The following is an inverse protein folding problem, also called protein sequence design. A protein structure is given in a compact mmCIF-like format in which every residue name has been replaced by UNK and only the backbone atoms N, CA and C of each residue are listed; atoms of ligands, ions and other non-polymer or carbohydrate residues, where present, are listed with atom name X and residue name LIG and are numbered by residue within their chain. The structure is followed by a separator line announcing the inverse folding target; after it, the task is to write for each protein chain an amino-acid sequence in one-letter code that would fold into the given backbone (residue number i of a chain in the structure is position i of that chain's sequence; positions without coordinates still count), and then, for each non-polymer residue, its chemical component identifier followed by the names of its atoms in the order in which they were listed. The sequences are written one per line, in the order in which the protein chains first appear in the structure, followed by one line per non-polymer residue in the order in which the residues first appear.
data_IF_770045054949
#
_entry.id   IF_770045054949
#
_cell.length_a   1.000
_cell.length_b   1.000
_cell.length_c   1.000
_cell.angle_alpha   90.00
_cell.angle_beta   90.00
_cell.angle_gamma   90.00
#
_symmetry.space_group_name_H-M   'P 1'
#
loop_
_entity.id
_entity.type
_entity.pdbx_description
1 polymer ?
#
# COMPACT_ATOMS: atom_id res chain seq x y z
N UNK A 1 8.61 9.91 -24.26
CA UNK A 1 7.04 9.67 -23.46
C UNK A 1 6.63 7.83 -24.01
N UNK A 2 6.17 7.26 -22.60
CA UNK A 2 5.68 6.07 -22.86
C UNK A 2 4.03 5.96 -22.40
N UNK A 3 3.30 4.55 -23.30
CA UNK A 3 1.77 4.92 -22.64
C UNK A 3 1.88 3.85 -21.49
N UNK A 4 1.78 3.84 -20.19
CA UNK A 4 1.90 3.22 -19.01
C UNK A 4 0.53 3.09 -18.74
N UNK A 5 0.03 1.21 -18.39
CA UNK A 5 -1.19 0.80 -17.45
C UNK A 5 -0.68 0.71 -16.05
N UNK A 6 -1.61 1.70 -15.20
CA UNK A 6 -2.15 1.70 -13.91
C UNK A 6 -3.16 0.65 -13.49
N UNK A 7 -3.12 -0.30 -12.83
CA UNK A 7 -4.32 -1.11 -12.74
C UNK A 7 -4.21 -0.68 -10.72
N UNK A 8 -5.50 -0.67 -10.37
CA UNK A 8 -5.76 -0.21 -9.24
C UNK A 8 -5.64 0.91 -9.14
N UNK A 9 -6.18 1.76 -10.40
CA UNK A 9 -5.66 3.35 -10.09
C UNK A 9 -6.69 4.19 -9.16
N UNK A 10 -7.65 3.84 -9.66
CA UNK A 10 -8.79 4.29 -8.31
C UNK A 10 -8.46 4.34 -6.99
N UNK A 11 -7.87 2.98 -6.84
CA UNK A 11 -6.91 3.12 -5.13
C UNK A 11 -6.18 3.99 -4.41
N UNK A 12 -5.88 4.14 -3.49
CA UNK A 12 -4.90 5.02 -2.74
C UNK A 12 -3.57 5.58 -3.60
N UNK A 13 -2.77 4.18 -3.73
CA UNK A 13 -1.20 4.67 -3.66
C UNK A 13 -1.42 4.82 -5.94
N UNK A 14 -2.34 4.21 -6.46
CA UNK A 14 -2.54 3.92 -7.82
C UNK A 14 -2.86 5.66 -8.40
N UNK A 15 -3.46 6.15 -7.40
CA UNK A 15 -4.12 7.78 -8.10
C UNK A 15 -3.12 8.32 -7.70
N UNK A 16 -2.07 8.33 -6.88
CA UNK A 16 -0.84 9.24 -6.95
C UNK A 16 0.25 8.47 -7.79
N UNK A 17 0.20 7.40 -8.38
CA UNK A 17 1.19 7.00 -9.50
C UNK A 17 0.81 7.58 -10.77
N UNK A 18 -0.59 7.85 -10.91
CA UNK A 18 -1.20 8.24 -12.22
C UNK A 18 -0.79 9.48 -12.30
N UNK A 19 -1.28 10.37 -11.41
CA UNK A 19 -0.55 11.53 -10.89
C UNK A 19 0.28 12.09 -11.48
N UNK A 20 1.65 11.28 -10.76
CA UNK A 20 2.75 11.49 -11.21
C UNK A 20 3.49 10.78 -12.42
N UNK A 21 3.32 10.19 -12.99
CA UNK A 21 3.27 10.07 -14.12
C UNK A 21 2.67 10.47 -15.23
N UNK A 22 1.27 11.43 -15.48
CA UNK A 22 1.21 12.54 -15.87
C UNK A 22 2.00 13.64 -16.05
N UNK A 23 2.37 13.93 -14.39
CA UNK A 23 3.44 15.41 -14.33
C UNK A 23 4.65 14.92 -14.99
N UNK A 24 5.23 13.62 -15.04
CA UNK A 24 6.27 13.12 -16.09
C UNK A 24 6.07 12.99 -17.59
N UNK A 25 5.09 13.33 -18.06
CA UNK A 25 5.06 13.60 -19.45
C UNK A 25 4.10 12.16 -20.28
N UNK A 26 4.08 11.21 -19.08
CA UNK A 26 3.70 10.05 -20.00
C UNK A 26 2.36 9.98 -20.09
N UNK A 27 2.15 9.19 -21.06
CA UNK A 27 0.17 8.41 -21.19
C UNK A 27 0.09 7.84 -20.47
N UNK A 28 -1.37 7.85 -19.79
CA UNK A 28 -1.58 7.07 -18.59
C UNK A 28 -2.63 6.14 -19.21
N UNK A 29 -3.03 5.04 -19.11
CA UNK A 29 -4.17 4.29 -19.10
C UNK A 29 -4.55 3.30 -17.36
N UNK A 30 -5.06 3.89 -17.03
CA UNK A 30 -5.90 3.53 -15.70
C UNK A 30 -7.02 2.57 -15.79
N UNK A 31 -7.10 1.47 -14.69
CA UNK A 31 -8.09 0.62 -14.50
C UNK A 31 -8.24 0.55 -12.96
N UNK A 32 -9.33 0.60 -12.73
CA UNK A 32 -10.20 0.08 -11.16
C UNK A 32 -11.10 -0.88 -11.82
N UNK A 33 -11.91 -1.98 -10.57
CA UNK A 33 -12.86 -2.01 -10.00
C UNK A 33 -14.10 -1.27 -9.86
N UNK A 34 -13.83 -0.12 -8.93
CA UNK A 34 -14.79 1.02 -8.95
C UNK A 34 -14.87 1.93 -9.65
N UNK A 35 -16.56 2.25 -9.62
CA UNK A 35 -17.17 3.57 -10.17
C UNK A 35 -15.99 4.49 -9.81
N UNK A 36 -16.08 5.59 -11.58
CA UNK A 36 -15.50 6.51 -11.26
C UNK A 36 -15.47 7.48 -10.14
N UNK A 37 -16.57 7.70 -9.62
CA UNK A 37 -17.26 8.34 -8.62
C UNK A 37 -16.38 7.88 -7.02
N UNK A 38 -16.12 6.69 -6.87
CA UNK A 38 -15.46 6.04 -5.66
C UNK A 38 -14.06 6.30 -6.01
N UNK A 39 -13.06 6.85 -6.79
CA UNK A 39 -12.05 7.25 -7.28
C UNK A 39 -11.80 8.48 -6.36
N UNK A 40 -10.75 8.61 -5.23
CA UNK A 40 -10.62 9.77 -4.65
C UNK A 40 -9.10 10.99 -5.69
N UNK A 41 -8.83 10.44 -7.14
CA UNK A 41 -8.60 11.00 -7.99
C UNK A 41 -7.85 10.58 -8.97
N UNK A 42 -9.47 10.83 -10.07
CA UNK A 42 -9.92 10.63 -11.91
C UNK A 42 -9.48 11.88 -12.47
N UNK A 43 -8.42 11.86 -13.00
CA UNK A 43 -7.79 12.49 -14.52
C UNK A 43 -8.89 12.21 -15.46
N UNK A 44 -9.09 13.72 -16.25
CA UNK A 44 -9.72 13.70 -17.45
C UNK A 44 -8.72 12.69 -18.63
N UNK A 45 -7.16 13.81 -18.19
CA UNK A 45 -6.12 13.36 -19.44
C UNK A 45 -5.97 12.08 -19.76
N UNK A 46 -6.38 11.38 -18.64
CA UNK A 46 -6.21 9.60 -18.57
C UNK A 46 -7.01 8.99 -19.59
N UNK A 47 -6.80 7.51 -20.12
CA UNK A 47 -7.58 6.63 -20.91
C UNK A 47 -8.21 6.31 -19.23
N UNK A 48 -9.35 6.17 -18.71
CA UNK A 48 -9.92 5.53 -17.57
C UNK A 48 -10.96 4.89 -17.97
N UNK A 49 -10.80 3.46 -17.36
CA UNK A 49 -11.64 2.22 -17.27
C UNK A 49 -12.02 1.33 -16.03
N UNK A 50 -13.72 1.50 -16.31
CA UNK A 50 -13.91 0.81 -15.05
C UNK A 50 -13.87 -0.85 -15.28
N UNK A 51 -12.96 -1.90 -14.69
CA UNK A 51 -12.65 -3.21 -15.48
C UNK A 51 -12.47 -4.08 -13.82
N UNK A 52 -12.56 -5.04 -13.54
CA UNK A 52 -12.26 -5.85 -12.58
C UNK A 52 -11.29 -6.88 -13.67
N UNK A 53 -9.80 -7.16 -13.31
CA UNK A 53 -8.85 -7.52 -13.47
C UNK A 53 -8.40 -8.29 -12.83
N UNK A 54 -9.52 -9.29 -12.26
CA UNK A 54 -9.72 -11.14 -11.92
C UNK A 54 -10.24 -11.51 -13.23
N UNK A 55 -10.68 -10.58 -14.00
CA UNK A 55 -11.12 -11.67 -15.94
C UNK A 55 -10.21 -11.19 -16.50
N UNK A 56 -9.46 -12.48 -16.96
CA UNK A 56 -8.90 -12.63 -17.56
C UNK A 56 -8.79 -11.46 -19.34
N UNK A 57 -10.10 -11.55 -20.03
CA UNK A 57 -10.27 -10.66 -20.87
C UNK A 57 -9.90 -9.67 -20.83
N UNK A 58 -10.44 -9.15 -19.46
CA UNK A 58 -10.05 -7.43 -19.38
C UNK A 58 -8.19 -7.22 -19.01
N UNK A 59 -7.27 -7.92 -18.31
CA UNK A 59 -6.52 -7.85 -18.44
C UNK A 59 -5.83 -7.78 -19.99
N UNK A 60 -6.60 -8.61 -20.62
CA UNK A 60 -5.51 -8.37 -22.22
C UNK A 60 -6.40 -6.89 -22.59
N UNK A 61 -7.70 -6.83 -22.68
CA UNK A 61 -8.22 -5.03 -22.87
C UNK A 61 -7.04 -3.91 -22.39
N UNK A 62 -6.86 -4.30 -21.32
CA UNK A 62 -5.99 -3.09 -20.37
C UNK A 62 -4.61 -3.32 -21.39
N UNK A 63 -4.06 -4.15 -21.62
CA UNK A 63 -2.63 -4.34 -21.35
C UNK A 63 -2.18 -3.73 -22.78
N UNK A 64 -3.25 -4.29 -23.86
CA UNK A 64 -3.26 -4.17 -25.32
C UNK A 64 -2.69 -2.58 -25.83
N UNK A 65 -1.57 -2.76 -26.57
CA UNK A 65 -0.95 -0.87 -26.97
C UNK A 65 -0.38 -0.41 -26.13
N UNK A 66 -0.22 -0.87 -24.16
CA UNK A 66 0.68 -0.10 -23.54
C UNK A 66 2.25 -0.52 -23.89
N UNK A 67 2.82 0.29 -23.45
CA UNK A 67 4.22 -0.09 -23.07
C UNK A 67 4.92 -0.91 -21.70
N UNK A 68 4.68 -0.97 -20.74
CA UNK A 68 4.66 -0.80 -19.33
C UNK A 68 3.57 -1.14 -18.43
N UNK A 69 3.31 -1.92 -17.83
CA UNK A 69 2.60 -2.11 -16.00
C UNK A 69 2.91 -2.19 -15.17
N UNK A 70 2.05 -1.17 -14.32
CA UNK A 70 2.05 -0.90 -13.02
C UNK A 70 0.97 -1.46 -12.27
N UNK A 71 1.35 -2.89 -12.16
CA UNK A 71 0.24 -3.48 -11.07
C UNK A 71 -0.44 -3.65 -9.87
N UNK A 72 -1.12 -1.95 -9.13
CA UNK A 72 -1.57 -1.78 -8.54
C UNK A 72 -2.69 -2.72 -7.61
N UNK A 73 -3.56 -3.34 -8.36
CA UNK A 73 -4.85 -3.66 -8.36
C UNK A 73 -4.87 -5.18 -7.25
N UNK A 74 -5.32 -4.84 -6.04
CA UNK A 74 -5.78 -6.27 -5.20
C UNK A 74 -7.01 -5.94 -3.82
N UNK A 75 -7.18 -7.00 -3.80
CA UNK A 75 -8.37 -7.15 -2.55
C UNK A 75 -7.56 -6.50 -1.33
N UNK A 76 -7.71 -5.79 -0.75
CA UNK A 76 -6.79 -5.33 0.55
C UNK A 76 -7.47 -4.67 1.20
N UNK A 77 -6.99 -4.18 2.98
CA UNK A 77 -7.38 -3.41 3.46
C UNK A 77 -6.47 -3.08 5.16
N UNK A 78 -7.04 -2.87 6.02
CA UNK A 78 -6.51 -2.90 7.28
C UNK A 78 -6.28 -4.84 7.82
N UNK A 79 -6.00 -4.75 8.77
CA UNK A 79 -6.03 -6.03 9.60
C UNK A 79 -7.49 -6.80 10.00
N UNK A 80 -8.55 -5.97 10.70
CA UNK A 80 -10.03 -6.10 10.20
C UNK A 80 -10.42 -6.52 9.09
N UNK A 81 -10.08 -6.17 7.82
CA UNK A 81 -10.15 -6.39 6.51
C UNK A 81 -10.06 -7.44 6.05
N UNK A 82 -8.62 -7.99 6.31
CA UNK A 82 -7.61 -9.21 5.84
C UNK A 82 -8.38 -10.19 6.58
N UNK A 83 -8.01 -10.08 8.26
CA UNK A 83 -8.14 -11.14 8.30
C UNK A 83 -9.82 -11.98 8.45
N UNK A 84 -10.76 -10.72 8.66
CA UNK A 84 -12.33 -11.77 8.03
C UNK A 84 -12.84 -11.73 6.31
N UNK A 85 -11.27 -12.02 5.62
CA UNK A 85 -11.68 -11.59 4.28
C UNK A 85 -10.72 -12.22 3.37
N UNK A 86 -10.05 -13.75 4.00
CA UNK A 86 -8.71 -14.20 3.49
C UNK A 86 -8.81 -15.18 2.20
N UNK A 87 -10.21 -15.36 2.12
CA UNK A 87 -10.36 -16.22 0.55
C UNK A 87 -10.02 -15.11 -0.54
N UNK A 88 -10.84 -14.05 -0.11
CA UNK A 88 -11.38 -12.78 -0.71
C UNK A 88 -9.61 -11.99 -1.72
N UNK A 89 -8.93 -12.19 -0.20
CA UNK A 89 -7.46 -11.94 -0.64
C UNK A 89 -6.95 -12.25 -1.51
N UNK A 90 -6.80 -13.79 -1.30
CA UNK A 90 -6.16 -14.72 -2.28
C UNK A 90 -6.45 -14.83 -3.48
N UNK A 91 -7.56 -14.53 -3.73
CA UNK A 91 -7.66 -14.48 -5.14
C UNK A 91 -7.79 -13.54 -6.21
N UNK A 92 -6.95 -12.31 -5.35
CA UNK A 92 -6.13 -11.34 -5.86
C UNK A 92 -4.35 -12.04 -6.84
N UNK A 93 -4.19 -13.35 -6.58
CA UNK A 93 -3.46 -13.75 -7.69
C UNK A 93 -3.90 -14.30 -9.22
N UNK A 94 -5.18 -14.32 -9.03
CA UNK A 94 -5.64 -14.23 -10.52
C UNK A 94 -5.45 -12.66 -11.39
N UNK A 95 -5.70 -11.47 -10.50
CA UNK A 95 -4.71 -10.19 -11.22
C UNK A 95 -3.91 -10.43 -11.70
N UNK A 96 -2.90 -10.62 -11.00
CA UNK A 96 -1.46 -11.35 -11.27
C UNK A 96 -1.01 -12.16 -12.22
N UNK A 97 -2.08 -13.06 -12.50
CA UNK A 97 -1.57 -14.44 -13.14
C UNK A 97 -1.74 -13.74 -14.53
N UNK A 98 -2.93 -13.21 -14.64
CA UNK A 98 -4.00 -12.81 -15.58
C UNK A 98 -2.89 -11.30 -16.46
N UNK A 99 -2.90 -10.52 -15.79
CA UNK A 99 -1.60 -9.66 -15.68
C UNK A 99 -0.25 -10.00 -16.34
N UNK A 100 0.38 -10.89 -16.13
CA UNK A 100 1.48 -11.79 -16.42
C UNK A 100 1.49 -12.39 -17.86
N UNK A 101 0.54 -13.14 -18.05
CA UNK A 101 -0.25 -13.85 -19.17
C UNK A 101 -0.24 -12.76 -20.22
N UNK A 102 -0.71 -11.62 -20.29
CA UNK A 102 -1.10 -10.50 -20.91
C UNK A 102 -0.16 -9.84 -21.49
N UNK A 103 0.57 -9.74 -20.29
CA UNK A 103 2.27 -9.19 -20.66
C UNK A 103 3.06 -9.90 -21.84
N UNK A 104 3.85 -11.19 -21.27
CA UNK A 104 4.14 -11.78 -21.88
C UNK A 104 3.25 -11.74 -23.53
N UNK A 105 2.19 -11.93 -23.79
CA UNK A 105 1.33 -12.01 -24.96
C UNK A 105 1.27 -10.57 -25.77
N UNK A 106 1.43 -9.56 -25.32
CA UNK A 106 1.47 -8.57 -25.68
C UNK A 106 2.83 -7.45 -25.79
N UNK A 107 4.11 -8.74 -25.42
CA UNK A 107 5.99 -8.52 -25.30
C UNK A 107 5.86 -7.09 -24.30
N UNK A 108 4.75 -6.74 -23.34
CA UNK A 108 5.35 -5.54 -22.68
C UNK A 108 6.96 -5.60 -22.02
N UNK A 109 7.55 -4.10 -21.99
CA UNK A 109 8.56 -4.19 -21.53
C UNK A 109 9.19 -4.21 -20.36
N UNK A 110 8.09 -3.50 -19.14
CA UNK A 110 8.16 -4.03 -17.78
C UNK A 110 7.33 -4.00 -17.41
N UNK A 111 7.35 -4.78 -16.28
CA UNK A 111 6.00 -5.21 -15.40
C UNK A 111 6.30 -4.75 -13.52
N UNK A 112 5.54 -3.83 -13.06
CA UNK A 112 5.83 -3.86 -11.62
C UNK A 112 4.31 -4.22 -10.96
N UNK A 113 4.82 -5.29 -9.78
CA UNK A 113 3.86 -5.22 -8.95
C UNK A 113 4.34 -5.09 -7.71
N UNK A 114 3.03 -4.85 -6.92
CA UNK A 114 2.57 -4.28 -5.69
C UNK A 114 2.65 -5.54 -4.82
N UNK A 115 4.11 -5.68 -3.78
CA UNK A 115 3.95 -6.46 -2.56
C UNK A 115 3.65 -6.07 -1.46
N UNK A 116 4.14 -6.81 -0.28
CA UNK A 116 3.94 -5.98 1.04
C UNK A 116 4.63 -6.76 2.12
N UNK A 117 4.91 -6.17 3.10
CA UNK A 117 5.35 -6.60 3.72
C UNK A 117 4.73 -7.65 5.21
N UNK A 118 3.47 -7.94 4.42
CA UNK A 118 2.75 -9.79 4.64
C UNK A 118 3.28 -10.75 4.39
N UNK A 119 4.55 -10.67 3.07
CA UNK A 119 4.94 -11.35 2.83
C UNK A 119 5.80 -12.22 3.32
N UNK A 120 6.81 -11.43 4.53
CA UNK A 120 7.71 -11.71 5.97
C UNK A 120 7.08 -12.49 6.31
N UNK A 121 8.22 -13.62 6.93
CA UNK A 121 7.81 -14.47 8.28
C UNK A 121 7.20 -13.95 9.54
N UNK A 122 6.11 -14.41 9.83
CA UNK A 122 5.31 -13.93 11.22
C UNK A 122 6.66 -14.20 12.59
N UNK A 123 7.13 -15.00 12.29
CA UNK A 123 7.75 -15.82 13.47
C UNK A 123 8.54 -14.58 14.20
N UNK A 124 9.35 -14.07 12.95
CA UNK A 124 10.31 -12.64 13.51
C UNK A 124 9.35 -11.30 13.75
N UNK A 125 8.48 -11.24 14.18
CA UNK A 125 7.16 -10.67 14.17
C UNK A 125 6.68 -10.23 15.23
N UNK A 126 7.12 -11.17 16.57
CA UNK A 126 6.14 -11.50 17.81
C UNK A 126 6.63 -10.75 18.84
N UNK A 127 7.45 -9.58 18.62
CA UNK A 127 7.95 -8.71 19.48
C UNK A 127 7.76 -7.40 19.37
N UNK A 128 7.35 -6.71 20.04
CA UNK A 128 7.13 -5.17 20.04
C UNK A 128 8.54 -4.28 19.45
N UNK A 129 9.67 -4.99 19.96
CA UNK A 129 10.94 -4.05 19.56
C UNK A 129 11.51 -5.29 18.79
N UNK A 130 11.46 -5.12 16.94
CA UNK A 130 12.13 -5.98 16.07
C UNK A 130 13.32 -4.94 15.57
N UNK A 131 14.26 -5.67 15.01
CA UNK A 131 15.26 -5.20 14.07
C UNK A 131 14.15 -5.01 12.89
N UNK A 132 14.59 -4.17 11.96
CA UNK A 132 14.16 -4.11 10.47
C UNK A 132 14.23 -5.25 10.06
N UNK A 133 12.86 -5.66 8.76
CA UNK A 133 13.01 -6.88 7.82
C UNK A 133 13.87 -6.57 6.72
N UNK A 134 14.58 -7.43 6.50
CA UNK A 134 15.24 -7.32 5.16
C UNK A 134 14.60 -8.28 4.57
N UNK A 135 15.00 -8.08 3.22
CA UNK A 135 13.88 -8.83 2.05
C UNK A 135 14.34 -10.23 2.07
N UNK A 136 15.37 -10.58 2.40
CA UNK A 136 16.29 -12.29 2.96
C UNK A 136 14.75 -13.01 3.71
N UNK A 137 14.24 -12.55 4.60
CA UNK A 137 13.57 -12.80 6.07
C UNK A 137 12.07 -13.20 5.53
N UNK A 138 11.25 -12.95 4.40
CA UNK A 138 10.26 -13.53 4.00
C UNK A 138 10.48 -15.30 3.66
N UNK A 139 11.80 -15.70 3.98
CA UNK A 139 12.36 -17.49 4.03
C UNK A 139 12.95 -17.64 5.07
N UNK A 140 12.49 -18.65 6.17
CA UNK A 140 11.51 -20.05 5.58
C UNK A 140 9.90 -18.59 5.38
N UNK A 141 9.27 -19.83 4.23
CA UNK A 141 8.17 -18.88 4.38
C UNK A 141 6.94 -19.17 4.80
N UNK A 142 6.91 -18.36 5.91
CA UNK A 142 5.41 -17.91 7.21
C UNK A 142 4.69 -16.83 7.06
N UNK A 143 4.52 -16.27 6.39
CA UNK A 143 3.83 -15.35 5.39
C UNK A 143 2.39 -14.90 6.69
N UNK A 144 2.11 -13.85 6.30
CA UNK A 144 0.44 -13.34 7.22
C UNK A 144 -0.59 -14.10 6.50
N UNK A 145 -1.63 -14.71 6.71
CA UNK A 145 -2.32 -15.92 6.13
C UNK A 145 -3.48 -15.08 5.14
N UNK A 146 -3.95 -15.73 4.23
CA UNK A 146 -4.48 -15.11 3.18
C UNK A 146 -3.66 -14.14 2.13
N UNK A 147 -3.96 -12.73 2.45
CA UNK A 147 -3.17 -11.92 1.54
C UNK A 147 -1.30 -12.28 1.72
N UNK A 148 -0.95 -12.11 2.85
CA UNK A 148 0.59 -12.62 3.19
C UNK A 148 1.38 -13.62 2.20
N UNK A 149 0.02 -14.78 1.87
CA UNK A 149 0.28 -15.71 0.59
C UNK A 149 -0.05 -15.61 -0.75
N UNK A 150 -0.60 -14.60 -0.52
CA UNK A 150 -1.00 -14.26 -1.81
C UNK A 150 0.21 -13.36 -2.37
N UNK A 151 0.97 -12.82 -1.67
CA UNK A 151 1.95 -11.34 -1.75
C UNK A 151 3.10 -12.15 -2.49
N UNK A 152 3.21 -13.28 -1.36
CA UNK A 152 4.59 -13.97 -1.49
C UNK A 152 4.67 -14.87 -2.57
N UNK A 153 3.43 -15.77 -3.46
CA UNK A 153 3.36 -16.39 -4.36
C UNK A 153 3.35 -15.51 -5.79
N UNK A 154 2.81 -14.35 -5.90
CA UNK A 154 2.44 -13.66 -6.85
C UNK A 154 4.31 -12.99 -7.39
N UNK A 155 5.29 -12.92 -5.95
CA UNK A 155 6.73 -12.66 -6.24
C UNK A 155 7.28 -13.38 -6.75
N UNK A 156 6.85 -14.55 -6.39
CA UNK A 156 7.60 -16.05 -7.11
C UNK A 156 7.10 -16.02 -8.31
N UNK A 157 6.24 -15.75 -8.91
CA UNK A 157 5.48 -15.97 -10.18
C UNK A 157 6.07 -14.80 -11.25
N UNK A 158 6.17 -13.83 -10.58
CA UNK A 158 6.96 -12.62 -11.20
C UNK A 158 8.29 -12.37 -11.71
N UNK A 159 9.23 -13.54 -10.70
CA UNK A 159 10.53 -14.10 -10.49
C UNK A 159 10.99 -14.73 -11.82
N UNK A 160 9.27 -16.26 -12.13
CA UNK A 160 9.91 -17.27 -13.04
C UNK A 160 9.26 -16.74 -14.29
N UNK A 161 8.45 -15.47 -14.41
CA UNK A 161 8.25 -15.07 -15.76
C UNK A 161 9.28 -13.85 -16.28
N UNK A 162 10.02 -13.58 -15.62
CA UNK A 162 11.51 -12.62 -15.68
C UNK A 162 12.46 -14.08 -16.15
N UNK A 163 12.55 -15.07 -15.53
CA UNK A 163 13.53 -16.22 -15.51
C UNK A 163 13.26 -16.44 -16.90
N UNK A 164 11.97 -17.21 -17.31
CA UNK A 164 11.42 -17.85 -18.30
C UNK A 164 11.28 -17.23 -20.02
N UNK A 165 10.72 -15.76 -19.32
CA UNK A 165 9.98 -15.14 -20.56
C UNK A 165 11.10 -13.83 -20.62
N UNK A 166 12.06 -13.99 -19.90
CA UNK A 166 13.34 -12.00 -20.26
C UNK A 166 11.96 -10.98 -19.86
N UNK A 167 10.80 -10.72 -18.81
CA UNK A 167 9.86 -10.07 -19.06
C UNK A 167 10.45 -9.65 -17.41
N UNK A 168 11.23 -7.80 -17.66
CA UNK A 168 11.45 -7.17 -16.83
C UNK A 168 10.81 -6.51 -15.68
N UNK A 169 10.80 -7.41 -14.56
CA UNK A 169 9.92 -7.50 -13.19
C UNK A 169 10.35 -6.50 -12.35
N UNK A 170 9.38 -5.45 -11.27
CA UNK A 170 10.05 -4.77 -10.48
C UNK A 170 8.81 -4.98 -9.40
N UNK A 171 9.43 -5.85 -8.08
CA UNK A 171 8.24 -6.08 -6.77
C UNK A 171 8.81 -5.00 -5.56
N UNK A 172 8.06 -4.24 -5.09
CA UNK A 172 8.04 -3.49 -3.87
C UNK A 172 7.57 -4.28 -3.05
N UNK A 173 7.89 -4.41 -2.18
CA UNK A 173 6.83 -4.58 -1.32
C UNK A 173 6.80 -3.54 0.23
N UNK A 174 5.68 -2.93 0.40
CA UNK A 174 5.25 -1.96 0.86
C UNK A 174 4.74 -2.21 2.37
N UNK A 175 5.89 -1.20 3.14
CA UNK A 175 5.83 -1.03 4.71
C UNK A 175 4.02 -0.17 4.93
N UNK A 176 3.28 -0.48 5.20
CA UNK A 176 2.35 0.14 5.64
C UNK A 176 1.96 1.86 5.64
N UNK A 177 1.92 1.98 3.80
CA UNK A 177 1.94 3.16 3.02
C UNK A 177 0.67 4.00 3.73
N UNK A 178 0.63 5.45 4.18
CA UNK A 178 -0.42 6.34 4.74
C UNK A 178 -0.23 7.67 3.61
N UNK A 179 -1.45 8.54 4.07
CA UNK A 179 -0.98 9.71 3.41
C UNK A 179 -2.74 10.02 2.93
N UNK A 180 -2.83 11.97 1.96
CA UNK A 180 -3.99 12.21 1.90
C UNK A 180 -4.38 11.12 0.81
N UNK A 181 -5.67 11.68 0.05
CA UNK A 181 -6.50 10.58 -0.96
C UNK A 181 -6.72 9.13 -0.65
N UNK A 182 -6.72 8.68 0.43
CA UNK A 182 -6.58 6.95 0.87
C UNK A 182 -7.86 7.06 1.75
N UNK A 183 -8.76 6.17 1.80
CA UNK A 183 -10.02 5.44 2.52
C UNK A 183 -9.41 5.48 4.22
N UNK A 184 -10.28 6.87 4.75
CA UNK A 184 -10.18 6.58 6.26
C UNK A 184 -11.24 6.61 7.13
N UNK A 185 -12.16 5.51 6.49
CA UNK A 185 -13.43 4.95 7.04
C UNK A 185 -14.10 4.02 6.04
N UNK A 186 -14.79 3.38 6.92
CA UNK A 186 -15.76 2.20 5.83
C UNK A 186 -14.91 0.75 6.03
N UNK A 187 -14.17 0.64 6.98
CA UNK A 187 -13.33 -0.54 7.13
C UNK A 187 -12.11 -1.50 6.86
N UNK A 188 -12.27 -0.47 5.75
CA UNK A 188 -10.85 -0.68 4.88
C UNK A 188 -9.86 -0.01 5.03
N UNK A 189 -9.42 1.19 6.10
CA UNK A 189 -8.65 2.00 6.73
C UNK A 189 -7.66 1.36 7.38
N UNK A 190 -6.13 1.88 7.28
CA UNK A 190 -5.32 1.63 7.73
C UNK A 190 -5.13 2.29 9.36
N UNK A 191 -3.99 1.84 10.45
CA UNK A 191 -3.86 2.27 11.52
C UNK A 191 -4.14 3.96 11.35
N UNK A 192 -2.92 4.76 10.63
CA UNK A 192 -2.74 6.29 10.58
C UNK A 192 -4.15 7.44 10.35
N UNK A 193 -5.00 6.43 9.33
CA UNK A 193 -6.51 7.14 8.36
C UNK A 193 -7.57 6.81 10.07
N UNK A 194 -7.25 5.56 9.96
CA UNK A 194 -8.32 5.48 11.39
C UNK A 194 -8.52 6.27 12.56
N UNK A 195 -7.61 6.23 12.77
CA UNK A 195 -7.00 7.26 14.04
C UNK A 195 -6.84 8.44 14.14
N UNK A 196 -6.26 9.28 13.03
CA UNK A 196 -6.97 10.57 12.62
C UNK A 196 -8.32 11.06 12.49
N UNK A 197 -9.18 10.03 12.10
CA UNK A 197 -10.24 9.75 11.46
C UNK A 197 -11.18 10.03 13.31
N UNK A 198 -10.79 8.99 14.07
CA UNK A 198 -11.47 8.69 15.43
C UNK A 198 -11.48 10.31 16.46
N UNK A 199 -9.71 10.66 16.42
CA UNK A 199 -9.41 11.69 16.98
C UNK A 199 -10.51 13.04 16.59
N UNK A 200 -10.82 13.09 15.23
CA UNK A 200 -11.33 14.50 14.87
C UNK A 200 -12.94 14.11 15.10
N UNK A 201 -13.41 13.10 15.19
CA UNK A 201 -14.76 12.72 15.29
C UNK A 201 -14.61 13.04 17.05
N UNK A 202 -14.11 12.72 17.80
CA UNK A 202 -14.38 12.83 19.05
C UNK A 202 -14.17 14.04 19.63
N UNK A 203 -13.26 15.10 18.90
CA UNK A 203 -13.52 16.53 18.72
C UNK A 203 -14.67 17.14 18.57
N UNK A 204 -15.08 16.28 17.57
CA UNK A 204 -16.51 17.19 17.06
C UNK A 204 -17.77 16.81 17.64
N UNK A 205 -18.27 15.26 18.27
CA UNK A 205 -18.79 15.00 18.96
C UNK A 205 -19.21 15.13 20.43
N UNK A 206 -17.81 16.33 21.14
CA UNK A 206 -17.53 16.36 22.09
C UNK A 206 -17.28 14.95 23.12
N UNK A 207 -17.11 13.75 22.41
CA UNK A 207 -16.88 12.61 22.98
C UNK A 207 -15.51 12.31 23.77
N UNK A 208 -14.95 12.09 24.58
CA UNK A 208 -13.64 11.92 25.74
C UNK A 208 -12.92 11.21 25.50
N UNK A 209 -13.72 9.91 25.04
CA UNK A 209 -12.53 8.61 24.38
C UNK A 209 -12.70 8.44 23.40
N UNK A 210 -11.62 7.34 22.71
CA UNK A 210 -11.52 6.64 21.10
C UNK A 210 -11.36 5.35 21.56
N UNK A 211 -11.60 4.68 20.83
CA UNK A 211 -11.35 3.34 21.16
C UNK A 211 -10.18 2.57 20.16
N UNK A 212 -9.29 2.07 20.53
CA UNK A 212 -7.85 1.73 20.28
C UNK A 212 -7.78 0.04 20.19
N UNK A 213 -7.66 -0.54 19.24
CA UNK A 213 -8.04 -1.94 19.05
C UNK A 213 -6.30 -2.38 19.66
N UNK A 214 -6.34 -3.75 20.84
CA UNK A 214 -5.47 -4.30 21.45
C UNK A 214 -4.86 -3.38 22.43
N UNK A 215 -4.29 -3.34 22.94
CA UNK A 215 -3.33 -2.93 24.09
C UNK A 215 -2.69 -1.23 23.96
N UNK A 216 -2.22 -1.06 22.32
CA UNK A 216 -1.93 -0.12 21.83
C UNK A 216 -0.13 0.18 21.78
N UNK A 217 0.56 -1.32 22.16
CA UNK A 217 1.90 -1.31 21.73
C UNK A 217 2.25 -1.86 20.97
N UNK A 218 1.46 -2.97 20.15
CA UNK A 218 1.82 -3.09 18.61
C UNK A 218 2.91 -2.06 18.34
N UNK A 219 3.96 -2.51 17.21
CA UNK A 219 4.78 -1.31 16.59
C UNK A 219 4.99 -1.76 15.40
N UNK A 220 4.81 -0.87 14.93
CA UNK A 220 4.91 -0.65 12.83
C UNK A 220 5.87 0.85 12.74
N UNK A 221 6.34 0.80 11.62
CA UNK A 221 6.61 1.51 10.66
C UNK A 221 5.66 2.05 9.52
N UNK A 222 5.58 3.72 9.56
CA UNK A 222 4.99 4.29 8.57
C UNK A 222 5.65 4.95 7.12
N UNK A 223 5.68 4.81 6.35
CA UNK A 223 5.87 5.20 5.02
C UNK A 223 4.51 6.36 4.51
N UNK A 224 5.58 7.73 4.45
CA UNK A 224 4.28 9.11 3.33
C UNK A 224 4.04 8.57 2.30
N UNK A 225 2.92 8.70 2.10
CA UNK A 225 2.58 8.52 0.29
C UNK A 225 3.82 9.32 -0.52
N UNK A 226 4.07 10.61 -0.41
CA UNK A 226 5.23 11.53 -1.73
C UNK A 226 6.33 10.01 -1.30
N UNK A 227 6.78 9.75 -0.58
CA UNK A 227 8.46 9.10 -0.17
C UNK A 227 7.49 7.56 -1.03
N UNK A 228 6.81 6.66 -0.66
CA UNK A 228 6.23 6.10 -1.00
C UNK A 228 6.34 6.18 -2.90
N UNK A 229 5.87 7.14 -3.50
CA UNK A 229 5.96 7.23 -5.40
C UNK A 229 7.14 7.23 -5.59
N UNK A 230 7.59 8.35 -5.04
CA UNK A 230 9.51 8.34 -5.52
C UNK A 230 10.00 7.12 -5.36
N UNK A 231 10.46 6.19 -4.18
CA UNK A 231 11.10 4.84 -4.27
C UNK A 231 10.52 4.36 -5.19
N UNK A 232 9.23 3.93 -5.52
CA UNK A 232 8.44 3.21 -6.78
C UNK A 232 8.57 3.20 -7.99
N UNK A 233 8.88 4.93 -8.40
CA UNK A 233 9.08 5.13 -9.58
C UNK A 233 10.83 4.73 -10.10
N UNK A 234 11.95 5.59 -8.72
CA UNK A 234 13.03 4.79 -8.86
C UNK A 234 13.13 3.31 -9.14
N UNK A 235 12.86 2.45 -7.98
CA UNK A 235 12.65 0.98 -8.57
C UNK A 235 12.36 0.56 -10.50
N UNK A 236 11.00 1.22 -10.49
CA UNK A 236 10.82 1.03 -11.72
C UNK A 236 11.70 1.62 -12.65
N UNK A 237 12.36 2.78 -12.81
CA UNK A 237 13.65 2.81 -13.64
C UNK A 237 15.43 2.24 -13.45
N UNK A 238 15.09 1.35 -12.21
CA UNK A 238 16.14 0.87 -11.81
C UNK A 238 16.26 -0.45 -12.34
N UNK A 239 17.76 -1.24 -12.17
CA UNK A 239 17.77 -2.55 -13.11
C UNK A 239 17.79 -3.47 -12.04
N UNK A 240 17.21 -3.16 -10.84
CA UNK A 240 16.95 -4.19 -10.01
C UNK A 240 15.35 -5.06 -10.09
N UNK A 241 15.59 -6.50 -10.43
CA UNK A 241 14.57 -7.16 -10.35
C UNK A 241 13.80 -7.97 -9.45
N UNK A 242 14.36 -8.21 -7.96
CA UNK A 242 14.10 -8.90 -6.83
C UNK A 242 13.34 -7.91 -5.83
N UNK A 243 12.26 -8.08 -4.88
CA UNK A 243 11.98 -7.87 -3.99
C UNK A 243 12.63 -7.01 -3.36
N UNK A 244 12.28 -5.37 -3.00
CA UNK A 244 12.83 -4.36 -2.68
C UNK A 244 11.62 -3.80 -1.81
N UNK A 245 12.28 -3.86 -0.26
CA UNK A 245 11.33 -2.81 0.50
C UNK A 245 11.48 -1.27 0.52
N UNK A 246 10.04 -0.62 0.15
CA UNK A 246 9.48 0.35 0.45
C UNK A 246 9.13 0.42 1.54
N UNK A 247 9.96 0.97 2.86
CA UNK A 247 9.47 1.36 3.82
C UNK A 247 9.97 2.81 4.65
N UNK A 248 9.80 3.40 5.97
CA UNK A 248 10.36 3.86 6.79
C UNK A 248 10.87 2.68 8.41
N UNK A 249 11.99 2.99 8.71
CA UNK A 249 12.89 2.13 10.00
C UNK A 249 12.22 3.08 10.86
N UNK A 250 11.23 4.65 10.72
CA UNK A 250 10.28 4.74 12.36
C UNK A 250 9.79 4.05 12.70
N UNK A 251 9.83 3.31 14.02
CA UNK A 251 9.34 2.26 14.38
C UNK A 251 8.65 3.03 15.54
N UNK A 252 7.57 3.16 15.27
CA UNK A 252 6.38 3.75 17.16
C UNK A 252 5.38 2.88 17.40
N UNK A 253 4.52 2.80 18.64
CA UNK A 253 3.65 1.77 18.87
C UNK A 253 2.59 2.87 18.20
N UNK A 254 1.05 2.45 18.62
CA UNK A 254 -0.10 2.83 18.21
C UNK A 254 -0.36 3.85 19.22
N UNK A 255 0.36 3.92 20.58
CA UNK A 255 0.10 4.78 21.51
C UNK A 255 0.85 5.73 20.97
N UNK A 256 2.20 5.93 20.79
CA UNK A 256 2.85 6.89 20.28
C UNK A 256 2.57 7.38 19.12
N UNK A 257 1.78 6.84 18.36
CA UNK A 257 0.90 7.29 17.19
C UNK A 257 -0.38 8.45 17.13
N UNK A 258 -0.56 7.91 18.56
CA UNK A 258 -1.72 8.53 19.04
C UNK A 258 -1.29 9.81 20.01
N UNK A 259 -0.31 9.71 20.65
CA UNK A 259 0.28 11.07 20.83
C UNK A 259 0.76 12.19 19.98
N UNK A 260 1.26 11.65 18.86
CA UNK A 260 1.43 12.72 18.20
C UNK A 260 0.40 13.07 17.13
N UNK A 261 -0.65 12.33 17.27
CA UNK A 261 -2.49 12.68 16.63
C UNK A 261 -2.86 14.26 17.42
N UNK A 262 -2.69 13.73 19.19
CA UNK A 262 -2.75 14.75 19.35
C UNK A 262 -2.33 15.83 20.10
N UNK A 263 -0.77 16.16 20.04
CA UNK A 263 -0.24 17.31 19.67
C UNK A 263 -0.61 17.92 18.18
N UNK A 264 -1.05 16.99 16.75
CA UNK A 264 -1.46 17.88 15.98
C UNK A 264 -2.76 18.45 15.92
N UNK A 265 -3.85 17.66 16.56
CA UNK A 265 -5.03 18.33 16.74
C UNK A 265 -5.35 19.22 18.02
N UNK A 266 -4.27 19.40 18.91
CA UNK A 266 -4.30 20.08 19.98
C UNK A 266 -5.08 19.35 21.20
N UNK A 267 -5.42 18.41 21.12
CA UNK A 267 -6.28 18.03 22.01
C UNK A 267 -5.83 16.83 22.59
N UNK A 268 -6.37 16.42 23.61
CA UNK A 268 -6.46 14.85 24.68
C UNK A 268 -7.14 14.30 24.00
N UNK A 269 -7.60 12.81 24.05
CA UNK A 269 -8.40 11.54 24.20
C UNK A 269 -8.22 10.77 24.78
N UNK A 270 -8.78 10.38 26.09
CA UNK A 270 -8.52 8.73 26.47
C UNK A 270 -8.77 7.86 25.87
N UNK A 271 -7.79 6.70 25.99
CA UNK A 271 -7.72 6.04 25.39
C UNK A 271 -8.41 4.14 25.84
N UNK A 272 -9.95 3.76 25.37
CA UNK A 272 -10.41 2.76 25.27
C UNK A 272 -9.76 1.28 24.71
N UNK A 273 -9.22 0.59 25.16
CA UNK A 273 -8.67 -0.58 25.07
C UNK A 273 -9.26 -1.95 24.39
N UNK A 274 -9.84 -2.19 23.31
CA UNK A 274 -10.44 -3.41 23.25
C UNK A 274 -9.45 -4.20 22.60
N UNK A 275 -9.16 -5.09 23.98
CA UNK A 275 -8.45 -6.47 23.86
C UNK A 275 -8.45 -7.72 22.70
N UNK A 276 -9.95 -7.73 22.52
CA UNK A 276 -10.44 -8.72 21.84
C UNK A 276 -10.32 -8.55 20.13
N UNK A 277 -9.73 -7.35 19.99
CA UNK A 277 -10.22 -6.81 18.13
C UNK A 277 -8.83 -7.28 18.11
N UNK A 278 -8.49 -7.41 16.40
CA UNK A 278 -7.29 -8.01 15.68
C UNK A 278 -6.53 -7.34 16.03
N UNK A 279 -5.13 -7.51 16.34
CA UNK A 279 -3.66 -6.83 16.47
C UNK A 279 -2.63 -6.98 15.45
N UNK A 280 -2.95 -7.89 14.13
CA UNK A 280 -1.79 -8.95 13.57
C UNK A 280 -0.39 -8.82 14.59
N UNK A 281 0.84 -8.86 13.85
CA UNK A 281 1.60 -9.42 14.20
C UNK A 281 2.40 -8.00 15.39
N UNK A 282 3.03 -8.52 16.60
CA UNK A 282 3.37 -7.35 17.79
C UNK A 282 4.46 -5.90 17.11
N UNK A 283 5.55 -7.01 16.16
CA UNK A 283 6.28 -5.70 15.49
C UNK A 283 6.65 -5.72 14.10
N UNK A 284 6.77 -4.20 13.49
CA UNK A 284 7.08 -4.61 11.88
C UNK A 284 7.52 -3.18 11.59
N UNK A 285 8.88 -3.13 11.18
CA UNK A 285 9.75 -2.37 10.45
C UNK A 285 10.53 -2.93 9.37
N UNK A 286 10.77 -1.93 8.44
CA UNK A 286 11.63 -1.88 7.29
C UNK A 286 12.90 -2.16 7.54
N UNK A 287 13.82 -2.73 6.97
CA UNK A 287 15.66 -2.83 6.88
C UNK A 287 15.49 -1.80 5.61
N UNK A 288 16.06 -0.47 5.38
CA UNK A 288 16.50 0.12 4.44
C UNK A 288 17.37 -0.06 3.89
N UNK A 289 18.09 -0.87 4.52
CA UNK A 289 19.93 -1.21 3.63
C UNK A 289 19.75 -1.18 1.80
N UNK A 290 18.93 -2.06 1.52
CA UNK A 290 18.93 -2.57 0.18
C UNK A 290 18.40 -1.26 -0.39
N UNK A 291 17.19 -0.90 0.09
CA UNK A 291 16.90 0.15 -1.01
C UNK A 291 17.76 1.34 -1.20
N UNK A 292 18.43 1.83 0.15
CA UNK A 292 19.48 3.11 0.09
C UNK A 292 20.75 2.22 -0.67
N UNK A 293 21.15 1.26 -1.14
CA UNK A 293 22.41 0.85 -1.50
C UNK A 293 22.17 0.64 -3.18
N UNK A 294 20.63 0.11 -3.59
CA UNK A 294 20.45 0.15 -4.79
C UNK A 294 19.93 1.33 -5.52
N UNK A 295 19.13 2.27 -4.63
CA UNK A 295 18.35 3.31 -5.74
C UNK A 295 18.80 4.36 -5.17
N UNK A 296 19.96 4.52 -4.38
CA UNK A 296 20.30 5.43 -3.48
C UNK A 296 18.76 6.92 -3.30
N UNK A 297 18.13 5.97 -2.70
CA UNK A 297 16.47 6.85 -1.59
C UNK A 297 17.12 6.39 -0.23
N UNK A 298 16.41 7.15 0.29
CA UNK A 298 15.45 7.56 1.69
C UNK A 298 14.60 8.35 2.03
N UNK A 299 13.66 7.82 2.68
CA UNK A 299 12.57 8.81 3.51
C UNK A 299 12.75 10.37 3.38
N UNK A 300 11.93 11.31 3.23
CA UNK A 300 11.92 12.20 3.41
C UNK A 300 10.92 12.97 4.40
N UNK A 301 9.85 12.81 4.85
CA UNK A 301 8.90 13.21 5.56
C UNK A 301 9.14 11.90 6.70
N UNK A 302 9.31 12.76 8.06
CA UNK A 302 9.39 11.91 9.44
C UNK A 302 7.60 11.67 9.38
N UNK A 303 7.32 10.72 10.18
CA UNK A 303 6.00 9.87 10.57
C UNK A 303 5.01 11.37 11.03
N UNK A 304 5.14 12.28 11.80
CA UNK A 304 4.90 13.65 12.42
C UNK A 304 4.69 14.40 11.40
N UNK A 305 5.28 15.03 10.07
CA UNK A 305 5.37 15.49 9.23
C UNK A 305 4.00 15.23 8.56
N UNK A 306 3.46 13.45 7.43
CA UNK A 306 2.76 12.66 7.01
C UNK A 306 1.94 12.97 7.92
N UNK A 307 1.64 12.56 9.29
CA UNK A 307 0.01 12.58 10.12
C UNK A 307 -0.22 14.08 10.19
N UNK A 308 0.30 14.82 9.66
CA UNK A 308 -0.14 16.25 10.23
C UNK A 308 -0.68 16.70 8.55
N UNK A 309 -0.23 16.46 7.46
CA UNK A 309 -0.82 16.74 5.82
C UNK A 309 -2.02 15.19 5.77
N UNK A 310 -2.33 14.25 6.80
CA UNK A 310 -2.94 13.53 6.66
C UNK A 310 -4.40 13.65 7.53
N UNK A 311 -3.71 14.57 8.55
CA UNK A 311 -4.71 14.79 9.35
C UNK A 311 -6.34 15.86 9.08
N UNK A 312 -5.28 17.13 8.49
CA UNK A 312 -5.46 18.41 7.75
C UNK A 312 -6.28 17.82 6.73
N UNK A 313 -6.23 16.75 6.25
CA UNK A 313 -7.18 16.44 4.56
C UNK A 313 -8.31 15.54 4.97
N UNK A 314 -8.27 14.74 6.22
CA UNK A 314 -9.05 13.71 6.86
C UNK A 314 -10.26 14.71 6.73
N UNK A 315 -9.70 15.85 8.43
CA UNK A 315 -10.70 17.20 8.50
C UNK A 315 -11.11 17.65 7.32
N UNK A 316 -10.40 17.73 6.43
CA UNK A 316 -11.42 18.68 4.84
C UNK A 316 -12.26 17.83 4.61
N UNK A 317 -12.24 17.02 4.17
CA UNK A 317 -12.99 15.46 3.64
C UNK A 317 -14.02 15.59 4.66
N UNK A 318 -14.18 15.22 6.07
CA UNK A 318 -15.40 15.05 6.84
C UNK A 318 -16.08 16.24 7.25
N UNK A 319 -15.67 17.55 6.54
CA UNK A 319 -16.37 18.56 6.78
C UNK A 319 -17.09 19.38 5.48
N UNK A 320 -16.42 18.66 4.44
CA UNK A 320 -17.84 18.53 2.91
C UNK A 320 -18.50 17.59 3.30
N UNK A 321 -18.56 16.40 3.85
CA UNK A 321 -19.92 15.68 4.16
C UNK A 321 -20.28 16.31 5.34
N UNK A 322 -20.20 16.65 5.82
CA UNK A 322 -21.36 17.36 6.88
C UNK A 322 -22.06 18.61 7.07
#
# INVERSE_FOLDING_TARGET
MKKILVTGAGGFIGGHLVKELINRGHKVRATDIKPFDDWYQCFQEVENFTLDMTVKENCFKATEGVDEVINMACNMGGMGFIENNKALCMLSVLVNTHMLIACKEFKIKKYFFSSSACAYNTELQQNTKISGLKESDAYPAMPEDGYGWEKLFSERMCRHFHEDYNLDVKVARYHNIYGPNGTYDGGREKAPAALCRKVIEAIRTDKKSIEVWGDGEQTRSFLYIEDCIDATLRLIDSKETGPINIGSEEQVSINQMLDKIEVISEKKVERKYLLDKPKGVRGRSSDNTMVKEKLDWEPKFSLSQGLEKTYFWIKNEMNKNS
#
